data_IF_861888803234
#
_entry.id   IF_861888803234
#
_cell.length_a   1.000
_cell.length_b   1.000
_cell.length_c   1.000
_cell.angle_alpha   90.00
_cell.angle_beta   90.00
_cell.angle_gamma   90.00
#
_symmetry.space_group_name_H-M   'P 1'
#
loop_
_entity.id
_entity.type
_entity.pdbx_description
1 polymer ?
#
# COMPACT_ATOMS: atom_id res chain seq x y z
N UNK A 1 20.19 -5.67 -22.91
CA UNK A 1 18.78 -5.52 -23.48
C UNK A 1 17.76 -5.79 -21.72
N UNK A 2 16.55 -4.57 -22.44
CA UNK A 2 15.22 -4.71 -21.41
C UNK A 2 15.04 -6.68 -20.37
N UNK A 3 15.16 -7.07 -21.16
CA UNK A 3 15.17 -8.54 -20.49
C UNK A 3 16.39 -9.00 -19.70
N UNK A 4 17.07 -8.99 -19.99
CA UNK A 4 18.30 -9.02 -18.97
C UNK A 4 18.59 -7.84 -17.59
N UNK A 5 18.31 -6.49 -17.73
CA UNK A 5 18.00 -6.02 -17.04
C UNK A 5 16.59 -6.55 -15.99
N UNK A 6 15.76 -6.78 -16.36
CA UNK A 6 14.56 -7.52 -15.86
C UNK A 6 15.02 -8.55 -14.68
N UNK A 7 16.08 -9.41 -15.61
CA UNK A 7 15.88 -10.67 -14.67
C UNK A 7 16.68 -10.68 -13.99
N UNK A 8 17.97 -9.50 -13.72
CA UNK A 8 18.94 -9.26 -12.47
C UNK A 8 17.95 -8.57 -11.23
N UNK A 9 16.86 -7.91 -12.12
CA UNK A 9 15.71 -7.04 -10.96
C UNK A 9 15.24 -8.41 -10.09
N UNK A 10 14.69 -9.56 -10.96
CA UNK A 10 14.06 -11.15 -10.14
C UNK A 10 15.07 -11.71 -9.42
N UNK A 11 16.34 -11.46 -9.83
CA UNK A 11 17.45 -12.42 -9.19
C UNK A 11 17.22 -11.47 -7.38
N UNK A 12 17.91 -10.42 -7.77
CA UNK A 12 17.94 -9.67 -6.53
C UNK A 12 16.81 -9.53 -5.57
N UNK A 13 15.36 -9.47 -6.09
CA UNK A 13 14.57 -9.89 -5.48
C UNK A 13 14.63 -10.92 -5.02
N UNK A 14 14.70 -12.05 -4.97
CA UNK A 14 14.77 -13.18 -4.54
C UNK A 14 15.54 -13.53 -3.81
N UNK A 15 16.71 -12.34 -3.94
CA UNK A 15 17.38 -12.48 -2.88
C UNK A 15 17.09 -11.73 -1.68
N UNK A 16 16.20 -10.79 -1.71
CA UNK A 16 15.67 -10.25 -0.45
C UNK A 16 16.24 -8.63 -0.86
N UNK A 17 16.83 -8.57 -1.72
CA UNK A 17 17.37 -6.74 -2.07
C UNK A 17 16.41 -6.31 -2.60
N UNK A 18 16.04 -5.74 -1.99
CA UNK A 18 14.29 -4.93 -2.52
C UNK A 18 14.71 -3.53 -3.25
N UNK A 19 15.54 -2.84 -2.59
CA UNK A 19 15.86 -1.66 -2.84
C UNK A 19 17.10 -2.06 -4.19
N UNK A 20 17.92 -2.86 -4.32
CA UNK A 20 18.57 -2.86 -5.22
C UNK A 20 18.06 -3.37 -6.99
N UNK A 21 16.73 -4.24 -6.45
CA UNK A 21 15.97 -4.88 -6.99
C UNK A 21 15.37 -3.54 -7.69
N UNK A 22 14.73 -2.75 -7.34
CA UNK A 22 13.87 -1.51 -7.55
C UNK A 22 14.57 -0.78 -8.47
N UNK A 23 15.70 -0.70 -8.29
CA UNK A 23 16.60 0.51 -8.95
C UNK A 23 16.65 -0.46 -10.49
N UNK A 24 16.86 -1.79 -10.55
CA UNK A 24 17.46 -2.77 -11.47
C UNK A 24 15.92 -2.12 -12.82
N UNK A 25 14.88 -2.56 -11.65
CA UNK A 25 13.47 -2.19 -12.84
C UNK A 25 13.15 -1.48 -12.85
N UNK A 26 13.62 0.16 -12.18
CA UNK A 26 13.46 1.44 -12.52
C UNK A 26 14.61 1.31 -13.84
N UNK A 27 15.40 0.96 -14.06
CA UNK A 27 16.20 1.02 -15.06
C UNK A 27 15.74 0.37 -16.68
N UNK A 28 14.93 -0.87 -16.44
CA UNK A 28 14.08 -0.99 -17.48
C UNK A 28 12.86 0.12 -17.78
N UNK A 29 12.35 0.22 -17.20
CA UNK A 29 11.30 1.70 -16.87
C UNK A 29 11.81 2.62 -17.86
N UNK A 30 13.17 3.38 -17.59
CA UNK A 30 14.12 4.96 -17.96
C UNK A 30 14.44 4.22 -19.44
N UNK A 31 14.97 2.89 -19.35
CA UNK A 31 16.17 2.98 -20.66
C UNK A 31 15.36 2.16 -22.10
N UNK A 32 13.95 1.49 -21.75
CA UNK A 32 13.59 0.73 -22.57
C UNK A 32 11.94 0.74 -22.32
N UNK A 33 11.36 2.08 -22.37
CA UNK A 33 10.11 2.54 -22.01
C UNK A 33 9.26 1.87 -22.94
N UNK A 34 9.12 1.47 -24.38
CA UNK A 34 8.62 1.03 -25.48
C UNK A 34 8.63 -0.63 -25.35
N UNK A 35 9.71 -1.26 -24.23
CA UNK A 35 9.88 -2.33 -23.97
C UNK A 35 8.63 -3.56 -24.28
N UNK A 36 8.31 -4.48 -24.03
CA UNK A 36 7.09 -5.58 -23.37
C UNK A 36 7.61 -5.92 -22.15
N UNK A 37 8.91 -5.36 -21.45
CA UNK A 37 9.30 -5.66 -20.15
C UNK A 37 8.85 -4.48 -19.07
N UNK A 38 8.28 -3.82 -19.71
CA UNK A 38 7.94 -2.09 -19.14
C UNK A 38 6.98 -2.51 -18.04
N UNK A 39 5.79 -2.63 -18.24
CA UNK A 39 4.85 -3.05 -17.82
C UNK A 39 4.78 -3.91 -16.55
N UNK A 40 5.52 -5.26 -16.95
CA UNK A 40 6.13 -5.92 -15.69
C UNK A 40 6.71 -5.57 -14.69
N UNK A 41 7.99 -4.47 -14.57
CA UNK A 41 8.84 -3.50 -14.35
C UNK A 41 8.42 -2.98 -13.79
N UNK A 42 6.86 -2.31 -13.78
CA UNK A 42 6.16 -0.92 -12.93
C UNK A 42 5.79 -2.33 -11.67
N UNK A 43 4.85 -3.09 -12.56
CA UNK A 43 4.63 -3.69 -10.65
C UNK A 43 5.39 -4.42 -9.99
N UNK A 44 6.55 -4.86 -10.59
CA UNK A 44 7.47 -5.46 -9.80
C UNK A 44 8.36 -4.50 -9.04
N UNK A 45 8.06 -2.70 -9.16
CA UNK A 45 8.75 -1.84 -8.65
C UNK A 45 7.73 -1.50 -7.23
N UNK A 46 6.64 -1.70 -7.53
CA UNK A 46 5.48 -1.63 -6.93
C UNK A 46 5.45 -2.59 -5.76
N UNK A 47 5.55 -3.81 -6.25
CA UNK A 47 5.84 -4.84 -5.04
C UNK A 47 7.14 -4.88 -4.47
N UNK A 48 8.39 -4.61 -4.33
CA UNK A 48 9.29 -3.98 -4.17
C UNK A 48 9.17 -3.03 -3.41
N UNK A 49 8.28 -1.95 -3.14
CA UNK A 49 7.79 -1.34 -2.49
C UNK A 49 7.44 -1.22 -1.61
N UNK A 50 6.37 -2.35 -1.34
CA UNK A 50 5.28 -2.91 -0.77
C UNK A 50 6.36 -3.33 0.36
N UNK A 51 7.07 -4.57 -0.15
CA UNK A 51 8.37 -5.71 0.81
C UNK A 51 9.13 -4.68 1.12
N UNK A 52 9.35 -3.71 1.07
CA UNK A 52 10.45 -2.50 1.83
C UNK A 52 9.29 -2.22 3.28
N UNK A 53 8.13 -1.72 3.25
CA UNK A 53 7.32 -1.21 3.82
C UNK A 53 6.96 -1.86 5.01
N UNK A 54 7.35 -3.82 4.72
CA UNK A 54 6.90 -4.57 5.75
C UNK A 54 8.08 -4.97 6.48
N UNK A 55 9.23 -4.50 6.39
CA UNK A 55 10.58 -4.57 7.20
C UNK A 55 10.33 -3.19 8.51
N UNK A 56 9.35 -2.11 8.08
CA UNK A 56 9.40 -1.51 9.00
C UNK A 56 7.66 -1.31 9.87
N UNK A 57 7.66 -1.98 11.24
CA UNK A 57 6.22 -1.73 12.08
C UNK A 57 5.65 -0.81 11.17
N UNK A 58 5.41 0.76 11.36
CA UNK A 58 4.79 1.92 11.12
C UNK A 58 4.88 2.24 9.91
N UNK A 59 5.61 2.21 8.65
CA UNK A 59 6.14 3.05 7.68
C UNK A 59 5.02 3.10 7.11
N UNK A 60 4.10 3.93 7.70
CA UNK A 60 2.82 4.42 6.61
C UNK A 60 3.06 5.31 5.39
N UNK A 61 3.80 6.07 5.57
CA UNK A 61 4.75 6.49 4.16
C UNK A 61 4.85 5.26 2.80
N UNK A 62 5.66 5.01 3.30
CA UNK A 62 6.29 3.38 2.35
C UNK A 62 5.01 3.24 1.89
N UNK A 63 4.28 2.46 3.12
CA UNK A 63 3.12 2.00 2.58
C UNK A 63 1.94 2.51 1.70
N UNK A 64 1.52 3.91 1.67
CA UNK A 64 1.56 4.77 0.98
C UNK A 64 1.97 4.87 -0.30
N UNK A 65 2.86 4.96 -0.29
CA UNK A 65 3.87 4.76 -1.74
C UNK A 65 3.45 3.68 -2.75
N UNK A 66 3.64 2.46 -1.64
CA UNK A 66 3.97 1.46 -2.62
C UNK A 66 2.10 1.15 -3.12
N UNK A 67 0.81 1.72 -2.26
CA UNK A 67 -0.18 1.79 -2.76
C UNK A 67 -0.71 2.70 -3.79
N UNK A 68 -0.15 3.65 -3.74
CA UNK A 68 0.31 4.91 -5.07
C UNK A 68 0.30 4.40 -6.35
N UNK A 69 1.71 3.39 -5.85
CA UNK A 69 2.24 2.55 -7.47
C UNK A 69 1.17 1.80 -8.03
N UNK A 70 0.49 0.92 -6.68
CA UNK A 70 -0.15 0.05 -7.64
C UNK A 70 -1.35 0.33 -8.14
N UNK A 71 -1.65 1.48 -7.60
CA UNK A 71 -3.36 2.22 -7.86
C UNK A 71 -2.62 2.82 -9.23
N UNK A 72 -1.70 3.46 -9.89
CA UNK A 72 -1.33 4.10 -10.89
C UNK A 72 -0.56 2.92 -11.79
N UNK A 73 -0.58 1.79 -11.52
CA UNK A 73 -0.08 0.84 -12.72
C UNK A 73 -1.81 0.62 -12.93
N UNK A 74 -2.96 0.32 -12.33
CA UNK A 74 -3.97 0.24 -12.48
C UNK A 74 -4.50 0.58 -13.35
N UNK A 75 -4.50 2.43 -12.67
CA UNK A 75 -4.77 3.32 -14.44
C UNK A 75 -4.27 3.45 -15.15
N UNK A 76 -3.08 3.01 -15.25
CA UNK A 76 -2.27 3.47 -17.08
C UNK A 76 -2.58 2.02 -17.36
N UNK A 77 -2.71 0.48 -16.93
CA UNK A 77 -3.10 -0.59 -17.43
C UNK A 77 -4.38 -1.32 -17.10
N UNK A 78 -5.64 -0.69 -17.22
CA UNK A 78 -6.71 -1.01 -17.03
C UNK A 78 -6.97 -2.61 -17.66
N UNK A 79 -6.25 -3.01 -18.73
CA UNK A 79 -6.99 -4.18 -19.11
C UNK A 79 -6.45 -5.52 -19.31
N UNK A 80 -4.76 -5.04 -18.31
CA UNK A 80 -3.76 -5.92 -17.74
C UNK A 80 -4.45 -6.72 -16.88
N UNK A 81 -3.69 -8.50 -17.05
CA UNK A 81 -4.27 -9.41 -16.04
C UNK A 81 -3.19 -8.88 -14.63
N UNK A 82 -2.28 -8.89 -15.01
CA UNK A 82 -1.42 -7.80 -13.75
C UNK A 82 -2.09 -7.07 -12.77
N UNK A 83 -3.46 -6.17 -13.44
CA UNK A 83 -3.98 -5.15 -13.06
C UNK A 83 -4.80 -5.69 -12.15
N UNK A 84 -5.33 -7.05 -11.73
CA UNK A 84 -6.02 -7.55 -11.01
C UNK A 84 -4.90 -7.80 -10.08
N UNK A 85 -4.01 -8.17 -9.94
CA UNK A 85 -2.85 -8.58 -8.85
C UNK A 85 -2.40 -7.27 -7.93
N UNK A 86 -2.57 -6.63 -9.16
CA UNK A 86 -2.52 -4.90 -8.40
C UNK A 86 -3.60 -4.59 -7.25
N UNK A 87 -4.61 -4.65 -8.40
CA UNK A 87 -5.87 -4.04 -7.12
C UNK A 87 -6.09 -5.12 -6.11
N UNK A 88 -5.55 -6.09 -5.68
CA UNK A 88 -5.97 -6.89 -4.50
C UNK A 88 -4.82 -6.42 -3.94
N UNK A 89 -3.04 -5.66 -4.41
CA UNK A 89 -2.25 -5.47 -3.04
C UNK A 89 -2.92 -4.27 -2.61
N UNK A 90 -3.68 -3.27 -3.68
CA UNK A 90 -4.24 -1.95 -3.25
C UNK A 90 -5.36 -2.11 -2.11
N UNK A 91 -5.67 -3.13 -2.13
CA UNK A 91 -6.81 -3.44 -1.31
C UNK A 91 -6.21 -4.09 -0.04
N UNK A 92 -5.62 -4.84 -0.02
CA UNK A 92 -4.29 -5.12 1.06
C UNK A 92 -3.71 -4.29 1.79
N UNK A 93 -3.33 -3.35 1.17
CA UNK A 93 -2.62 -1.93 1.67
C UNK A 93 -3.50 -1.23 2.44
N UNK A 94 -4.90 -0.92 1.90
CA UNK A 94 -5.88 -0.16 2.43
C UNK A 94 -6.64 -1.21 4.02
N UNK A 95 -6.49 -2.27 3.62
CA UNK A 95 -6.56 -2.65 5.20
C UNK A 95 -5.71 -2.40 6.33
N UNK A 96 -4.33 -2.29 6.00
CA UNK A 96 -2.90 -1.79 6.80
C UNK A 96 -3.46 -0.46 6.84
N UNK A 97 -3.44 -0.03 6.07
CA UNK A 97 -3.72 1.55 6.96
C UNK A 97 -4.77 2.13 7.57
N UNK A 98 -6.04 1.26 7.06
CA UNK A 98 -7.11 1.28 7.95
C UNK A 98 -6.77 0.99 9.68
N UNK A 99 -6.20 -0.71 10.02
CA UNK A 99 -5.78 -0.70 10.77
C UNK A 99 -5.16 -0.15 11.75
N UNK A 100 -3.89 0.59 10.89
CA UNK A 100 -3.13 1.19 11.70
C UNK A 100 -3.64 2.79 12.63
N UNK A 101 -4.74 3.45 11.55
CA UNK A 101 -5.21 3.91 11.88
C UNK A 101 -6.58 3.70 13.18
N UNK A 102 -7.16 2.57 13.24
CA UNK A 102 -7.85 2.32 13.99
C UNK A 102 -7.36 2.03 15.30
N UNK A 103 -5.60 1.48 15.43
CA UNK A 103 -5.24 1.24 16.58
C UNK A 103 -4.74 2.81 17.38
N UNK A 104 -4.21 3.58 16.20
CA UNK A 104 -3.95 4.77 16.52
C UNK A 104 -5.45 5.73 17.79
N UNK A 105 -6.89 5.42 17.04
CA UNK A 105 -7.58 5.74 17.66
C UNK A 105 -7.69 4.81 19.17
N UNK A 106 -7.63 3.75 19.30
CA UNK A 106 -7.79 3.01 20.34
C UNK A 106 -7.08 3.83 21.29
N UNK A 107 -5.85 3.59 20.60
CA UNK A 107 -4.68 4.76 21.79
C UNK A 107 -5.24 5.88 22.53
N UNK A 108 -5.84 6.69 21.35
CA UNK A 108 -6.11 8.13 22.31
C UNK A 108 -7.70 8.10 23.02
N UNK A 109 -8.20 6.91 22.70
CA UNK A 109 -9.52 6.25 23.37
C UNK A 109 -8.96 5.57 25.01
N UNK A 110 -7.86 4.88 24.86
CA UNK A 110 -7.59 4.54 25.97
C UNK A 110 -7.06 5.82 26.69
N UNK A 111 -6.39 7.10 26.43
CA UNK A 111 -5.83 8.02 27.07
C UNK A 111 -6.96 9.25 27.08
N UNK A 112 -8.53 8.54 27.35
CA UNK A 112 -9.15 9.51 27.38
C UNK A 112 -9.12 10.84 26.36
N UNK A 113 -8.91 10.86 25.61
CA UNK A 113 -8.44 12.00 24.57
C UNK A 113 -9.78 11.93 23.31
N UNK A 114 -10.87 11.20 23.84
CA UNK A 114 -12.40 11.18 22.70
C UNK A 114 -12.28 12.08 21.73
N UNK A 115 -11.77 13.27 21.52
CA UNK A 115 -12.52 13.97 20.19
C UNK A 115 -11.22 13.69 19.54
N UNK A 116 -10.08 13.19 19.79
CA UNK A 116 -9.05 12.85 18.91
C UNK A 116 -9.19 11.66 18.38
N UNK A 117 -9.90 10.44 19.46
CA UNK A 117 -10.20 9.36 19.39
C UNK A 117 -11.07 9.33 18.28
N UNK A 118 -12.10 9.91 18.18
CA UNK A 118 -13.40 9.94 17.39
C UNK A 118 -12.58 10.41 15.88
N UNK A 119 -11.83 11.24 15.41
CA UNK A 119 -11.17 11.85 14.32
C UNK A 119 -10.54 10.89 13.65
N UNK A 120 -9.71 10.23 14.25
CA UNK A 120 -9.16 8.71 13.79
C UNK A 120 -10.04 8.11 13.20
N UNK A 121 -11.54 7.45 14.15
CA UNK A 121 -12.51 6.03 13.82
C UNK A 121 -12.94 6.62 12.56
N UNK A 122 -13.41 8.34 12.35
CA UNK A 122 -13.57 8.95 11.25
C UNK A 122 -13.43 8.70 10.18
N UNK A 123 -11.77 8.65 10.38
CA UNK A 123 -10.39 8.97 8.92
C UNK A 123 -11.13 7.08 8.51
N UNK A 124 -11.18 6.09 9.62
CA UNK A 124 -11.23 5.22 9.27
C UNK A 124 -12.29 4.86 7.91
N UNK A 125 -13.64 4.93 8.63
CA UNK A 125 -14.52 4.94 7.88
C UNK A 125 -14.83 5.33 6.72
N UNK A 126 -14.99 7.00 6.91
CA UNK A 126 -14.72 7.48 5.69
C UNK A 126 -13.91 7.02 4.25
N UNK A 127 -12.33 7.06 4.61
CA UNK A 127 -11.48 6.98 3.68
C UNK A 127 -11.13 5.54 3.14
N UNK A 128 -11.41 4.30 4.61
CA UNK A 128 -11.28 3.01 4.12
C UNK A 128 -12.84 2.09 4.34
N UNK A 129 -13.55 2.72 3.64
CA UNK A 129 -15.18 1.99 3.42
C UNK A 129 -15.14 0.67 3.64
N UNK A 130 -14.37 0.07 2.67
CA UNK A 130 -14.72 -1.42 2.46
C UNK A 130 -13.75 -2.30 3.10
N UNK A 131 -12.53 -1.76 3.93
CA UNK A 131 -11.89 -2.45 4.87
C UNK A 131 -12.85 -2.93 5.65
N UNK A 132 -12.08 -4.35 6.64
CA UNK A 132 -13.02 -4.70 7.65
C UNK A 132 -12.69 -3.99 9.28
N UNK A 133 -12.25 -2.50 9.02
CA UNK A 133 -12.18 -1.91 9.98
C UNK A 133 -12.90 -0.50 10.05
N UNK A 134 -13.61 -0.84 9.01
CA UNK A 134 -14.33 0.53 8.89
C UNK A 134 -15.45 0.10 9.75
N UNK A 135 -16.35 -1.02 10.14
CA UNK A 135 -17.84 -1.26 10.73
C UNK A 135 -17.36 -1.17 11.72
N UNK A 136 -15.67 -1.72 12.83
CA UNK A 136 -15.61 -1.33 14.01
C UNK A 136 -15.41 -0.24 14.39
N UNK A 137 -14.50 1.01 13.26
CA UNK A 137 -14.51 2.24 13.87
C UNK A 137 -15.92 3.09 13.77
N UNK A 138 -16.49 2.85 13.13
CA UNK A 138 -18.08 3.38 12.95
C UNK A 138 -18.33 3.41 14.28
N UNK A 139 -18.61 2.14 14.42
CA UNK A 139 -19.31 1.42 15.90
C UNK A 139 -17.98 1.98 17.37
N UNK A 140 -17.07 2.27 17.49
CA UNK A 140 -16.16 2.99 18.21
C UNK A 140 -16.97 4.44 18.10
N UNK A 141 -16.93 4.93 17.22
CA UNK A 141 -17.34 6.25 17.06
C UNK A 141 -18.56 6.72 17.65
N UNK A 142 -19.76 5.29 17.35
CA UNK A 142 -20.97 6.16 17.62
C UNK A 142 -20.99 5.86 19.73
N UNK A 143 -19.99 5.02 19.78
CA UNK A 143 -19.99 4.76 21.62
C UNK A 143 -19.87 6.14 22.06
N UNK A 144 -18.59 6.42 21.36
CA UNK A 144 -17.99 7.57 22.17
C UNK A 144 -18.91 9.37 21.64
N UNK A 145 -19.62 9.05 20.51
CA UNK A 145 -20.51 10.51 20.42
C UNK A 145 -22.18 10.04 21.42
N UNK A 146 -21.94 9.47 21.64
CA UNK A 146 -23.03 8.98 22.69
C UNK A 146 -22.65 9.37 24.36
N UNK A 147 -21.53 8.91 24.33
CA UNK A 147 -20.73 9.07 26.02
C UNK A 147 -20.77 10.46 26.38
N UNK A 148 -21.46 11.66 25.28
CA UNK A 148 -21.50 12.94 25.59
C UNK A 148 -22.54 13.42 26.46
#
# INVERSE_FOLDING_TARGET
>A
AAVSQYKIGLILKSLARFSEAKDEFEKVVSNYPESEWTEAAKFQIALCTKETSLDAPYDQETTKEAKDKFEDFVRAHPEAELSKEAQAEVNTLKEKEAESNFETGKFYEKQKKYDSAKLYYEYVFNNYPKTTWSAKAFERYQILERGK
#
